data_IF_007413250272
#
_entry.id   IF_007413250272
#
_cell.length_a   1.000
_cell.length_b   1.000
_cell.length_c   1.000
_cell.angle_alpha   90.00
_cell.angle_beta   90.00
_cell.angle_gamma   90.00
#
_symmetry.space_group_name_H-M   'P 1'
#
loop_
_entity.id
_entity.type
_entity.pdbx_description
1 polymer ?
#
# COMPACT_ATOMS: atom_id res chain seq x y z
N UNK A 1 16.18 -7.90 0.13
CA UNK A 1 15.64 -8.73 -1.43
C UNK A 1 14.93 -8.65 -2.13
N UNK A 2 13.45 -9.16 -1.56
CA UNK A 2 12.00 -8.95 -1.99
C UNK A 2 11.55 -6.97 -2.73
N UNK A 3 12.45 -5.99 -1.04
CA UNK A 3 12.09 -5.03 -1.82
C UNK A 3 12.89 -4.57 -2.88
N UNK A 4 13.96 -4.80 -3.50
CA UNK A 4 14.89 -4.61 -4.55
C UNK A 4 14.45 -5.63 -5.79
N UNK A 5 13.52 -6.73 -5.87
CA UNK A 5 12.97 -7.54 -6.69
C UNK A 5 11.65 -5.96 -6.94
N UNK A 6 10.92 -5.96 -6.09
CA UNK A 6 9.97 -4.79 -6.33
C UNK A 6 10.17 -4.04 -6.74
N UNK A 7 10.70 -3.32 -6.24
CA UNK A 7 11.60 -1.93 -6.89
C UNK A 7 12.55 -2.03 -8.53
N UNK A 8 12.66 -2.92 -9.41
CA UNK A 8 13.50 -3.33 -10.72
C UNK A 8 12.57 -3.78 -11.14
N UNK A 9 11.36 -4.74 -10.81
CA UNK A 9 10.04 -5.08 -11.54
C UNK A 9 9.35 -3.53 -11.60
N UNK A 10 9.49 -2.98 -11.14
CA UNK A 10 8.48 -1.84 -11.14
C UNK A 10 8.85 -0.44 -12.08
N UNK A 11 10.11 -0.49 -12.53
CA UNK A 11 10.96 -0.33 -13.11
C UNK A 11 11.10 -0.39 -14.61
N UNK A 12 11.00 -1.96 -15.05
CA UNK A 12 10.38 -2.96 -16.44
C UNK A 12 9.08 -2.76 -16.99
N UNK A 13 8.95 -2.40 -18.19
CA UNK A 13 8.03 -2.39 -18.72
C UNK A 13 7.51 -3.93 -19.19
N UNK A 14 6.16 -3.88 -18.37
CA UNK A 14 5.58 -5.00 -18.64
C UNK A 14 5.89 -5.89 -17.76
N UNK A 15 7.04 -5.74 -16.68
CA UNK A 15 7.70 -6.21 -15.57
C UNK A 15 6.65 -7.29 -15.09
N UNK A 16 5.63 -7.10 -14.48
CA UNK A 16 5.00 -7.99 -13.62
C UNK A 16 4.28 -9.50 -14.43
N UNK A 17 4.14 -8.74 -15.18
CA UNK A 17 3.28 -9.74 -16.56
C UNK A 17 4.21 -11.22 -16.42
N UNK A 18 5.07 -11.54 -16.16
CA UNK A 18 5.94 -13.18 -15.92
C UNK A 18 6.34 -12.91 -14.04
N UNK A 19 6.58 -11.80 -13.76
CA UNK A 19 7.26 -11.94 -11.83
C UNK A 19 6.37 -12.10 -11.17
N UNK A 20 4.77 -11.64 -11.51
CA UNK A 20 3.89 -11.49 -10.79
C UNK A 20 3.55 -12.73 -9.55
N UNK A 21 3.00 -13.49 -10.12
CA UNK A 21 3.07 -14.99 -9.51
C UNK A 21 3.97 -15.00 -8.64
N UNK A 22 5.18 -15.63 -8.64
CA UNK A 22 6.33 -15.67 -8.17
C UNK A 22 6.42 -14.68 -7.14
N UNK A 23 6.51 -13.55 -7.26
CA UNK A 23 6.61 -12.14 -6.53
C UNK A 23 5.62 -12.94 -5.23
N UNK A 24 4.27 -12.54 -5.43
CA UNK A 24 2.81 -12.99 -4.80
C UNK A 24 3.64 -14.18 -3.67
N UNK A 25 3.13 -15.25 -3.98
CA UNK A 25 3.62 -16.65 -3.62
C UNK A 25 5.18 -16.51 -2.48
N UNK A 26 6.11 -15.30 -3.09
CA UNK A 26 6.99 -15.27 -1.92
C UNK A 26 6.81 -14.11 -0.96
N UNK A 27 5.90 -13.42 -0.97
CA UNK A 27 5.31 -12.30 -0.23
C UNK A 27 3.99 -13.09 0.98
N UNK A 28 3.77 -14.14 0.53
CA UNK A 28 2.33 -14.71 0.79
C UNK A 28 3.26 -15.98 2.36
N UNK A 29 3.96 -16.67 1.45
CA UNK A 29 4.96 -17.76 2.16
C UNK A 29 5.82 -17.06 3.45
N UNK A 30 6.04 -15.63 3.15
CA UNK A 30 7.13 -15.11 3.69
C UNK A 30 5.92 -13.94 4.84
N UNK A 31 5.07 -13.75 4.89
CA UNK A 31 4.31 -13.32 5.82
C UNK A 31 3.74 -14.44 6.26
N UNK A 32 3.43 -15.83 5.92
CA UNK A 32 3.00 -16.64 6.75
C UNK A 32 4.04 -17.15 7.88
N UNK A 33 5.28 -17.20 7.49
CA UNK A 33 6.49 -17.42 7.69
C UNK A 33 6.49 -16.54 9.42
N UNK A 34 6.51 -14.94 9.09
CA UNK A 34 6.48 -14.17 10.02
C UNK A 34 5.55 -14.77 11.35
N UNK A 35 4.31 -14.94 10.90
CA UNK A 35 2.99 -14.98 11.46
C UNK A 35 3.30 -16.29 12.57
N UNK A 36 3.83 -17.40 11.40
CA UNK A 36 4.23 -18.47 12.18
C UNK A 36 5.12 -18.13 13.54
N UNK A 37 6.10 -17.55 13.01
CA UNK A 37 7.84 -17.52 13.94
C UNK A 37 6.99 -16.53 15.48
N UNK A 38 5.78 -15.52 14.94
CA UNK A 38 5.34 -14.76 16.49
C UNK A 38 4.39 -15.62 17.31
N UNK A 39 4.20 -16.83 16.73
CA UNK A 39 3.11 -17.43 17.14
C UNK A 39 4.33 -18.62 18.23
N UNK A 40 5.08 -19.20 17.83
CA UNK A 40 5.82 -20.18 18.68
C UNK A 40 6.99 -19.66 19.40
N UNK A 41 6.86 -18.19 19.20
CA UNK A 41 8.22 -17.56 20.51
C UNK A 41 6.79 -16.95 21.17
N UNK A 42 6.07 -16.35 20.80
CA UNK A 42 4.99 -15.40 21.80
C UNK A 42 4.01 -15.68 21.51
N UNK A 43 3.22 -16.89 21.66
CA UNK A 43 2.26 -17.71 22.01
C UNK A 43 2.03 -17.65 23.27
N UNK A 44 0.72 -18.03 23.82
CA UNK A 44 0.21 -17.97 25.12
C UNK A 44 0.69 -18.93 25.81
N UNK A 45 0.63 -20.09 25.27
CA UNK A 45 1.50 -21.21 26.11
C UNK A 45 3.21 -21.44 26.14
N UNK A 46 3.92 -20.19 25.58
CA UNK A 46 5.28 -19.99 25.27
C UNK A 46 6.00 -19.66 26.41
N UNK A 47 6.91 -19.67 27.02
CA UNK A 47 7.93 -18.84 28.35
C UNK A 47 8.82 -18.26 27.54
N UNK A 48 8.10 -16.84 27.37
CA UNK A 48 8.66 -15.85 26.66
C UNK A 48 10.20 -15.55 26.71
N UNK A 49 10.68 -15.92 25.54
CA UNK A 49 12.47 -15.61 26.01
C UNK A 49 12.57 -14.14 25.13
N UNK A 50 13.16 -13.09 25.69
CA UNK A 50 12.79 -11.99 25.47
C UNK A 50 14.52 -11.60 25.16
N UNK A 51 15.13 -12.42 24.67
CA UNK A 51 16.38 -12.85 23.81
C UNK A 51 15.77 -12.64 22.07
N UNK A 52 14.98 -12.87 21.93
CA UNK A 52 14.31 -13.25 20.41
C UNK A 52 12.93 -12.31 20.42
N UNK A 53 13.01 -11.02 21.31
CA UNK A 53 11.87 -10.29 20.52
C UNK A 53 12.53 -9.38 19.85
N UNK A 54 13.86 -8.64 19.77
CA UNK A 54 14.60 -7.74 19.11
C UNK A 54 14.72 -8.37 17.56
N UNK A 55 14.81 -9.76 17.51
CA UNK A 55 15.11 -10.51 16.13
C UNK A 55 13.28 -10.90 15.78
N UNK A 56 12.38 -10.71 16.43
CA UNK A 56 10.77 -10.88 15.95
C UNK A 56 10.28 -9.52 15.66
N UNK A 57 10.51 -8.41 16.57
CA UNK A 57 10.08 -7.11 16.00
C UNK A 57 10.80 -6.42 14.98
N UNK A 58 12.12 -6.70 14.64
CA UNK A 58 12.92 -6.61 12.89
C UNK A 58 12.48 -7.20 12.11
N UNK A 59 12.33 -8.63 12.37
CA UNK A 59 11.41 -9.33 10.97
C UNK A 59 10.17 -8.92 10.47
N UNK A 60 9.27 -8.25 11.68
CA UNK A 60 8.13 -7.93 11.03
C UNK A 60 8.45 -6.22 10.53
N UNK A 61 9.49 -5.68 11.10
CA UNK A 61 9.62 -4.35 10.82
C UNK A 61 9.76 -4.49 9.23
N UNK A 62 10.83 -5.32 9.00
CA UNK A 62 11.71 -5.48 7.45
C UNK A 62 10.18 -6.39 6.39
N UNK A 63 8.98 -6.92 6.96
CA UNK A 63 7.69 -7.54 6.04
C UNK A 63 7.21 -6.55 6.32
N UNK A 64 6.61 -5.52 7.19
CA UNK A 64 5.71 -4.22 7.07
C UNK A 64 6.19 -3.32 6.23
N UNK A 65 7.64 -3.09 6.01
CA UNK A 65 8.62 -2.07 5.19
C UNK A 65 7.98 -2.53 3.61
N UNK A 66 7.84 -3.27 3.00
CA UNK A 66 7.91 -4.32 1.70
C UNK A 66 6.80 -4.46 1.42
N UNK A 67 5.78 -4.36 2.31
CA UNK A 67 3.99 -4.48 1.91
C UNK A 67 3.58 -3.64 1.80
N UNK A 68 4.18 -2.31 2.99
CA UNK A 68 4.03 -1.28 2.67
C UNK A 68 4.29 -0.11 1.18
N UNK A 69 5.60 -0.69 0.55
CA UNK A 69 5.80 -0.57 -0.67
C UNK A 69 4.96 -1.14 -1.68
N UNK A 70 4.74 -2.42 -1.41
CA UNK A 70 3.65 -3.09 -2.21
C UNK A 70 2.59 -2.17 -2.35
N UNK A 71 1.59 -1.66 -1.62
CA UNK A 71 0.69 -1.00 -1.48
C UNK A 71 0.56 0.28 -2.27
N UNK A 72 1.69 1.01 -2.61
CA UNK A 72 1.91 1.83 -3.57
C UNK A 72 2.11 1.46 -4.69
N UNK A 73 2.11 0.48 -5.09
CA UNK A 73 2.56 0.08 -6.89
C UNK A 73 1.24 -0.08 -7.69
N UNK A 74 1.48 0.72 -8.83
CA UNK A 74 0.47 1.33 -9.91
C UNK A 74 -0.04 -0.08 -10.31
N UNK A 75 0.47 -1.43 -9.88
CA UNK A 75 0.12 -2.65 -10.27
C UNK A 75 -1.19 -3.06 -9.34
N UNK A 76 -2.27 -2.89 -9.83
CA UNK A 76 -3.66 -3.56 -8.12
C UNK A 76 -3.16 -4.46 -7.88
N UNK A 77 -3.26 -5.64 -8.26
CA UNK A 77 -2.51 -6.55 -8.66
C UNK A 77 -1.93 -6.97 -6.82
N UNK A 78 -0.82 -6.38 -6.81
CA UNK A 78 0.07 -6.34 -6.32
C UNK A 78 -0.43 -5.04 -5.26
N UNK A 79 -0.72 -4.30 -4.99
CA UNK A 79 -1.14 -3.20 -4.23
C UNK A 79 -2.31 -3.74 -2.90
N UNK A 80 -2.80 -4.97 -3.68
CA UNK A 80 -3.99 -5.15 -2.85
C UNK A 80 -2.89 -6.68 -2.24
N UNK A 81 -2.30 -7.32 -2.72
CA UNK A 81 -1.21 -8.28 -1.58
C UNK A 81 -0.78 -7.49 -0.46
N UNK A 82 0.18 -6.61 -0.88
CA UNK A 82 0.56 -5.48 0.50
C UNK A 82 -0.54 -5.50 1.66
N UNK A 83 -1.25 -4.66 1.37
CA UNK A 83 -2.89 -4.56 2.39
C UNK A 83 -3.11 -6.03 2.70
N UNK A 84 -3.37 -6.92 1.62
CA UNK A 84 -3.33 -8.30 2.78
C UNK A 84 -2.81 -9.14 3.31
N UNK A 85 -0.96 -8.73 2.84
CA UNK A 85 -0.43 -9.50 4.21
C UNK A 85 -0.38 -8.41 5.74
N UNK A 86 -0.63 -7.14 5.35
CA UNK A 86 -0.69 -6.49 6.64
C UNK A 86 -1.75 -6.89 7.16
N UNK A 87 -2.72 -7.15 6.48
CA UNK A 87 -3.57 -7.22 7.64
C UNK A 87 -3.87 -8.63 8.31
N UNK A 88 -3.48 -9.26 7.30
CA UNK A 88 -3.15 -11.20 7.93
C UNK A 88 -2.28 -11.19 8.89
N UNK A 89 -1.16 -10.20 8.93
CA UNK A 89 0.12 -9.82 10.32
C UNK A 89 -0.98 -9.21 11.42
N UNK A 90 -1.38 -8.37 11.36
CA UNK A 90 -2.88 -7.98 11.94
C UNK A 90 -3.51 -8.70 12.71
N UNK A 91 -4.37 -9.43 11.96
CA UNK A 91 -5.54 -9.98 12.43
C UNK A 91 -5.26 -11.21 12.93
N UNK A 92 -4.07 -12.58 12.61
CA UNK A 92 -3.21 -13.23 13.30
C UNK A 92 -2.46 -13.06 14.17
N UNK A 93 -1.77 -11.81 14.41
CA UNK A 93 -0.53 -12.29 15.15
C UNK A 93 -1.09 -11.21 16.44
N UNK A 94 -2.04 -10.28 16.21
CA UNK A 94 -2.78 -9.31 17.15
C UNK A 94 -2.35 -9.21 18.36
N UNK A 95 -3.16 -10.54 19.07
CA UNK A 95 -3.42 -11.16 20.67
C UNK A 95 -1.87 -11.08 21.13
N UNK A 96 -0.80 -11.45 20.36
CA UNK A 96 0.94 -11.81 20.75
C UNK A 96 2.03 -10.63 20.19
N UNK A 97 1.16 -9.67 19.73
CA UNK A 97 2.26 -8.33 19.33
C UNK A 97 2.27 -7.43 21.15
N UNK A 98 3.79 -7.53 21.12
CA UNK A 98 4.14 -6.29 22.24
C UNK A 98 3.88 -4.57 21.86
N UNK A 99 3.69 -4.00 22.94
CA UNK A 99 3.44 -2.61 22.60
C UNK A 99 4.78 -2.31 21.55
N UNK A 100 5.92 -2.28 21.40
CA UNK A 100 6.84 -2.08 20.27
C UNK A 100 6.37 -1.91 19.32
N UNK A 101 5.84 -3.85 19.17
CA UNK A 101 5.50 -4.12 18.05
C UNK A 101 3.91 -3.83 17.46
N UNK A 102 3.22 -3.34 18.09
CA UNK A 102 2.02 -2.76 17.91
C UNK A 102 2.60 -1.66 17.24
N UNK A 103 3.57 -1.03 18.11
CA UNK A 103 3.93 0.85 17.62
C UNK A 103 4.46 0.38 15.61
N UNK A 104 5.50 -0.58 15.26
CA UNK A 104 5.48 -0.96 14.09
C UNK A 104 4.62 -1.21 12.91
N UNK A 105 3.76 -2.10 13.65
CA UNK A 105 2.47 -2.04 12.51
C UNK A 105 1.60 -0.72 12.62
N UNK A 106 1.77 0.06 13.54
CA UNK A 106 0.71 1.20 13.22
C UNK A 106 1.38 2.23 12.47
N UNK A 107 2.96 2.40 12.39
CA UNK A 107 3.60 3.03 11.92
C UNK A 107 3.93 2.97 10.03
N UNK A 108 3.72 1.01 10.32
CA UNK A 108 3.56 0.73 8.55
C UNK A 108 1.99 0.82 7.81
N UNK A 109 1.13 0.92 8.86
CA UNK A 109 -0.03 1.24 8.52
C UNK A 109 -1.00 2.64 7.75
N UNK A 110 0.00 3.36 9.12
CA UNK A 110 0.23 5.03 8.75
C UNK A 110 1.21 5.14 7.41
N UNK A 111 1.70 4.66 7.18
CA UNK A 111 2.85 4.66 5.97
C UNK A 111 1.94 4.51 4.41
N UNK A 112 1.96 3.32 4.96
CA UNK A 112 1.30 2.40 3.57
C UNK A 112 -0.56 3.52 3.08
N UNK A 113 -1.57 4.52 4.06
CA UNK A 113 -2.41 5.06 3.80
C UNK A 113 -1.89 6.53 3.86
N UNK A 114 -1.09 7.16 4.27
CA UNK A 114 -0.34 8.28 3.72
C UNK A 114 0.21 8.28 2.00
N UNK A 115 0.57 7.29 2.13
CA UNK A 115 1.26 7.16 0.50
C UNK A 115 0.51 7.25 -0.65
N UNK A 116 -0.42 6.38 -0.33
CA UNK A 116 -1.62 5.40 -1.29
C UNK A 116 -2.30 7.26 -1.21
N UNK A 117 -2.53 7.87 0.00
CA UNK A 117 -3.51 9.08 -0.73
C UNK A 117 -2.93 10.19 -0.75
N UNK A 118 -1.36 10.32 -0.89
CA UNK A 118 -0.52 11.30 -1.45
C UNK A 118 -1.10 12.20 -2.39
N UNK A 119 -1.48 11.07 -3.54
CA UNK A 119 -1.40 11.58 -5.06
C UNK A 119 -2.80 12.24 -4.87
N UNK A 120 -4.22 11.32 -4.26
CA UNK A 120 -5.46 12.23 -3.64
C UNK A 120 -5.41 13.55 -3.40
N UNK A 121 -4.41 13.55 -2.70
CA UNK A 121 -4.07 15.33 -1.73
C UNK A 121 -3.55 15.76 -2.76
N UNK A 122 -2.51 15.94 -3.66
CA UNK A 122 -2.38 16.43 -4.49
C UNK A 122 -3.03 17.10 -5.76
N UNK A 123 -4.23 15.93 -6.13
CA UNK A 123 -5.23 16.32 -6.43
C UNK A 123 -6.35 17.23 -6.22
N UNK A 124 -6.80 17.32 -4.49
CA UNK A 124 -7.69 17.72 -4.10
C UNK A 124 -6.82 19.25 -4.08
N UNK A 125 -5.96 19.63 -4.07
CA UNK A 125 -4.80 20.87 -3.65
C UNK A 125 -5.41 21.54 -4.62
N UNK A 126 -5.32 21.13 -5.72
CA UNK A 126 -5.42 21.76 -7.07
C UNK A 126 -7.50 21.94 -7.75
N UNK A 127 -8.24 21.85 -6.96
CA UNK A 127 -9.33 21.89 -6.98
C UNK A 127 -9.89 22.47 -5.51
N UNK A 128 -8.97 23.33 -4.58
CA UNK A 128 -9.70 23.78 -3.33
C UNK A 128 -9.38 25.18 -3.74
N UNK A 129 -10.00 25.91 -2.79
CA UNK A 129 -10.66 27.69 -2.87
C UNK A 129 -9.07 28.15 -1.76
N UNK A 130 -8.38 28.49 -2.15
CA UNK A 130 -7.29 29.39 -1.57
C UNK A 130 -5.61 28.61 -0.94
N UNK A 131 -6.30 27.47 -1.67
CA UNK A 131 -4.62 26.23 -1.58
C UNK A 131 -3.67 27.42 -1.70
N UNK A 132 -2.54 27.46 -0.90
CA UNK A 132 -1.13 27.79 -1.18
C UNK A 132 -0.42 27.18 -2.44
N UNK A 133 -1.11 25.98 -3.21
CA UNK A 133 -0.11 25.70 -3.84
C UNK A 133 -0.15 26.16 -5.40
N UNK A 134 0.73 26.18 -5.89
CA UNK A 134 1.36 27.22 -7.25
C UNK A 134 0.20 27.09 -8.17
N UNK A 135 -0.18 26.07 -8.63
CA UNK A 135 -1.62 25.79 -9.20
C UNK A 135 -3.14 25.67 -8.60
N UNK A 136 -3.07 25.98 -7.71
CA UNK A 136 -4.19 26.50 -7.06
C UNK A 136 -5.63 27.31 -7.34
N UNK A 137 -6.69 26.23 -7.80
CA UNK A 137 -7.74 27.30 -8.25
C UNK A 137 -7.70 27.59 -9.84
N UNK A 138 -6.58 27.02 -10.52
CA UNK A 138 -6.52 26.98 -11.80
C UNK A 138 -6.09 26.12 -12.44
N UNK A 139 -6.16 25.08 -11.65
CA UNK A 139 -5.38 23.76 -12.51
C UNK A 139 -6.55 23.17 -13.06
N UNK A 140 -6.28 22.79 -14.70
CA UNK A 140 -7.03 21.83 -15.43
C UNK A 140 -6.30 20.38 -15.68
N UNK A 141 -6.72 19.32 -15.04
CA UNK A 141 -6.45 18.13 -14.63
C UNK A 141 -7.15 17.16 -16.15
N UNK A 142 -6.06 16.67 -16.63
CA UNK A 142 -6.48 15.98 -17.65
C UNK A 142 -5.73 14.75 -17.93
N UNK A 143 -6.22 13.50 -18.65
CA UNK A 143 -6.11 12.07 -18.16
C UNK A 143 -5.54 11.39 -19.31
N UNK A 144 -4.05 11.39 -19.20
CA UNK A 144 -3.47 10.89 -20.94
C UNK A 144 -3.40 9.33 -20.56
N UNK A 145 -3.59 8.57 -21.67
CA UNK A 145 -3.33 7.20 -21.66
C UNK A 145 -1.90 7.43 -22.17
N UNK A 146 -1.09 6.12 -21.53
CA UNK A 146 -0.23 6.11 -22.49
C UNK A 146 -0.14 5.57 -24.19
N UNK A 147 0.58 6.15 -24.94
CA UNK A 147 0.49 5.67 -26.57
C UNK A 147 0.27 3.96 -26.35
N UNK A 148 1.26 3.15 -25.68
CA UNK A 148 1.02 1.43 -25.91
C UNK A 148 -0.25 1.52 -24.79
N UNK A 149 -0.70 2.04 -24.61
CA UNK A 149 -1.75 1.32 -23.35
C UNK A 149 -2.93 0.72 -24.50
N UNK A 150 -3.61 -0.87 -24.63
CA UNK A 150 -4.63 -1.50 -25.15
C UNK A 150 -6.02 -0.56 -24.81
N UNK A 151 -6.63 -0.96 -25.71
CA UNK A 151 -7.91 -0.75 -25.77
C UNK A 151 -8.68 -0.61 -24.42
N UNK A 152 -8.71 -2.24 -23.74
CA UNK A 152 -8.87 -2.30 -22.66
C UNK A 152 -8.52 -1.06 -21.06
N UNK A 153 -7.64 -0.85 -21.35
CA UNK A 153 -6.88 -0.28 -20.15
C UNK A 153 -7.24 1.24 -20.68
N UNK A 154 -6.95 1.63 -21.86
CA UNK A 154 -7.61 3.01 -22.06
C UNK A 154 -9.09 3.13 -21.63
N UNK A 155 -9.96 2.42 -21.69
CA UNK A 155 -11.56 2.29 -21.38
C UNK A 155 -11.44 2.14 -19.72
N UNK A 156 -10.79 1.60 -19.47
CA UNK A 156 -10.74 1.50 -17.78
C UNK A 156 -9.93 2.68 -17.35
N UNK A 157 -8.88 2.78 -17.68
CA UNK A 157 -8.35 4.43 -17.33
C UNK A 157 -9.69 5.80 -17.68
N UNK A 158 -10.68 5.44 -18.58
CA UNK A 158 -11.62 6.75 -18.71
C UNK A 158 -12.84 6.92 -17.60
N UNK A 159 -13.23 5.53 -17.53
CA UNK A 159 -14.10 4.77 -16.28
C UNK A 159 -13.61 5.25 -14.78
N UNK A 160 -12.40 4.81 -14.56
CA UNK A 160 -11.71 5.27 -13.33
C UNK A 160 -11.65 7.06 -12.99
N UNK A 161 -11.11 7.58 -14.34
CA UNK A 161 -11.47 9.16 -14.23
C UNK A 161 -12.25 9.57 -14.18
N UNK A 162 -13.71 9.27 -15.07
CA UNK A 162 -15.04 9.30 -14.17
C UNK A 162 -15.36 9.28 -12.96
N UNK A 163 -15.13 8.22 -12.47
CA UNK A 163 -15.72 8.47 -10.77
C UNK A 163 -15.38 9.27 -9.99
N UNK A 164 -13.72 9.62 -10.56
CA UNK A 164 -12.98 11.04 -9.82
C UNK A 164 -13.89 12.00 -9.77
N UNK A 165 -13.54 12.35 -11.06
CA UNK A 165 -14.36 13.36 -11.62
C UNK A 165 -16.46 13.49 -10.69
N UNK A 166 -16.98 12.67 -10.65
CA UNK A 166 -18.34 12.56 -9.94
C UNK A 166 -17.92 12.82 -8.63
N UNK A 167 -17.25 12.45 -8.07
CA UNK A 167 -16.63 12.77 -6.48
C UNK A 167 -16.72 14.36 -6.31
N UNK A 168 -15.46 15.56 -7.33
CA UNK A 168 -15.43 16.72 -7.37
C UNK A 168 -16.70 17.29 -7.19
N UNK A 169 -17.26 16.71 -8.35
CA UNK A 169 -18.91 17.51 -8.37
C UNK A 169 -19.96 17.26 -7.26
N UNK A 170 -20.13 16.41 -6.48
CA UNK A 170 -20.57 16.21 -4.96
C UNK A 170 -19.72 16.67 -4.18
N UNK A 171 -18.74 17.16 -4.18
CA UNK A 171 -17.92 18.23 -3.08
C UNK A 171 -17.92 19.62 -3.60
N UNK A 172 -18.29 20.10 -4.85
CA UNK A 172 -18.78 21.34 -5.12
C UNK A 172 -20.75 21.59 -4.60
N UNK A 173 -21.47 20.36 -4.48
CA UNK A 173 -22.57 20.50 -4.24
C UNK A 173 -22.63 20.40 -3.17
N UNK A 174 -21.88 19.96 -1.78
CA UNK A 174 -22.10 19.93 -0.22
C UNK A 174 -21.96 21.42 0.20
N UNK A 175 -20.82 22.14 -1.04
CA UNK A 175 -20.45 23.69 0.06
C UNK A 175 -21.32 24.29 -0.46
N UNK A 176 -22.23 24.42 -0.61
CA UNK A 176 -23.55 25.18 -1.53
C UNK A 176 -24.60 24.90 -0.12
N UNK A 177 -24.59 25.12 1.56
CA UNK A 177 -25.40 25.28 2.57
C UNK A 177 -24.93 26.11 3.42
#
# INVERSE_FOLDING_TARGET
>A
MVQNWLRRTSKIFRGWDNFAPNFKQCCGLTTDLVVDYLTHLQGADVVRNDAYLSATTLMLKQLLLVMAECVVQPTESIARLGCACIRHVLVSSGPLLTPEQWEVCGVACYRACSNSLQELHQLTMAFSPRSESFYGDVAQVKVAARRDATVEESERLRQLAAQVRFSSNQISLSGSF
#
